data_IF_370373961202
#
_entry.id   IF_370373961202
#
_cell.length_a   1.000
_cell.length_b   1.000
_cell.length_c   1.000
_cell.angle_alpha   90.00
_cell.angle_beta   90.00
_cell.angle_gamma   90.00
#
_symmetry.space_group_name_H-M   'P 1'
#
loop_
_entity.id
_entity.type
_entity.pdbx_description
1 polymer ?
#
# COMPACT_ATOMS: atom_id res chain seq x y z
N UNK A 1 -5.47 -9.59 -28.34
CA UNK A 1 -5.44 -8.09 -28.00
C UNK A 1 -7.08 -7.92 -27.44
N UNK A 2 -7.14 -8.17 -26.44
CA UNK A 2 -8.67 -8.01 -25.54
C UNK A 2 -9.09 -6.29 -24.99
N UNK A 3 -9.76 -5.80 -25.43
CA UNK A 3 -10.16 -4.85 -24.56
C UNK A 3 -10.74 -5.30 -23.53
N UNK A 4 -9.88 -3.96 -22.13
CA UNK A 4 -10.41 -3.88 -21.49
C UNK A 4 -11.43 -2.49 -21.34
N UNK A 5 -12.78 -3.57 -21.31
CA UNK A 5 -14.16 -2.36 -21.63
C UNK A 5 -14.66 -2.81 -20.30
N UNK A 6 -15.48 -1.63 -19.59
CA UNK A 6 -16.11 -1.43 -18.70
C UNK A 6 -16.21 -2.24 -17.05
N UNK A 7 -15.13 -2.12 -16.41
CA UNK A 7 -15.56 -2.07 -14.56
C UNK A 7 -14.87 -1.10 -14.44
N UNK A 8 -15.79 -1.08 -13.39
CA UNK A 8 -14.70 -0.21 -11.80
C UNK A 8 -14.77 0.88 -11.60
N UNK A 9 -15.25 2.20 -12.16
CA UNK A 9 -15.61 3.45 -11.67
C UNK A 9 -16.19 3.47 -10.09
N UNK A 10 -16.93 2.67 -9.65
CA UNK A 10 -17.13 2.56 -8.01
C UNK A 10 -16.09 1.74 -7.03
N UNK A 11 -15.81 0.53 -7.79
CA UNK A 11 -15.17 -0.30 -7.05
C UNK A 11 -13.13 0.43 -6.66
N UNK A 12 -12.73 1.28 -7.50
CA UNK A 12 -11.39 1.77 -7.40
C UNK A 12 -11.74 2.60 -6.50
N UNK A 13 -12.42 3.62 -6.25
CA UNK A 13 -12.66 4.35 -4.90
C UNK A 13 -12.71 3.41 -3.66
N UNK A 14 -12.74 2.07 -3.50
CA UNK A 14 -12.17 1.41 -2.01
C UNK A 14 -10.76 1.16 -2.36
N UNK A 15 -9.80 1.61 -3.43
CA UNK A 15 -8.49 1.26 -3.08
C UNK A 15 -7.51 2.81 -2.94
N UNK A 16 -8.53 3.51 -3.07
CA UNK A 16 -8.06 5.08 -2.84
C UNK A 16 -7.27 5.45 -1.20
N UNK A 17 -8.43 4.98 -0.20
CA UNK A 17 -8.51 5.79 0.92
C UNK A 17 -7.13 5.17 1.92
N UNK A 18 -6.49 4.58 1.63
CA UNK A 18 -5.28 4.14 2.04
C UNK A 18 -3.72 5.63 1.88
N UNK A 19 -4.16 6.44 1.03
CA UNK A 19 -3.62 7.81 0.55
C UNK A 19 -4.10 8.71 1.66
N UNK A 20 -5.40 8.41 2.57
CA UNK A 20 -5.56 9.38 3.80
C UNK A 20 -4.68 8.94 4.72
N UNK A 21 -4.00 7.84 5.11
CA UNK A 21 -3.64 7.11 6.08
C UNK A 21 -1.95 7.51 6.10
N UNK A 22 -1.41 7.86 7.59
CA UNK A 22 -0.23 7.74 7.78
C UNK A 22 0.69 6.66 8.18
N UNK A 23 1.49 5.83 7.23
CA UNK A 23 2.39 4.84 7.18
C UNK A 23 1.47 4.02 9.05
N UNK A 24 1.85 4.54 9.90
CA UNK A 24 2.03 4.32 11.19
C UNK A 24 0.83 3.70 11.51
N UNK A 25 -0.37 4.37 10.94
CA UNK A 25 -1.50 4.20 10.92
C UNK A 25 -2.02 2.45 10.14
N UNK A 26 -0.82 1.84 9.38
CA UNK A 26 -1.64 0.52 9.02
C UNK A 26 -1.99 -0.41 9.81
N UNK A 27 -2.55 -1.36 9.88
CA UNK A 27 -3.10 -2.30 10.80
C UNK A 27 -3.09 -3.80 10.02
N UNK A 28 -3.15 -5.13 10.42
CA UNK A 28 -3.64 -6.28 9.41
C UNK A 28 -4.70 -6.04 8.80
N UNK A 29 -5.63 -5.03 9.87
CA UNK A 29 -7.10 -5.45 9.34
C UNK A 29 -6.98 -4.76 7.84
N UNK A 30 -6.00 -3.31 7.73
CA UNK A 30 -5.96 -2.49 6.82
C UNK A 30 -5.39 -3.49 5.68
N UNK A 31 -4.39 -4.36 5.54
CA UNK A 31 -3.44 -5.36 4.90
C UNK A 31 -4.86 -6.43 4.27
N UNK A 32 -6.02 -6.79 5.36
CA UNK A 32 -6.48 -7.80 4.99
C UNK A 32 -7.79 -7.64 3.84
N UNK A 33 -8.63 -6.05 4.12
CA UNK A 33 -9.12 -5.75 3.53
C UNK A 33 -8.27 -4.96 1.95
N UNK A 34 -7.21 -4.69 1.88
CA UNK A 34 -6.33 -4.19 0.33
C UNK A 34 -5.97 -6.09 -0.38
N UNK A 35 -6.29 -7.06 0.52
CA UNK A 35 -5.97 -8.38 -0.18
C UNK A 35 -7.19 -8.82 -0.58
N UNK A 36 -8.53 -8.28 -0.61
CA UNK A 36 -9.30 -9.00 -0.79
C UNK A 36 -9.70 -8.11 -1.64
N UNK A 37 -9.74 -6.78 -1.68
CA UNK A 37 -10.36 -5.93 -2.82
C UNK A 37 -8.93 -6.55 -4.20
N UNK A 38 -8.02 -6.48 -3.50
CA UNK A 38 -6.94 -6.80 -5.23
C UNK A 38 -7.57 -8.16 -5.09
N UNK A 39 -7.64 -8.88 -4.38
CA UNK A 39 -8.39 -10.36 -4.99
C UNK A 39 -9.22 -10.20 -6.04
N UNK A 40 -10.20 -9.35 -6.00
CA UNK A 40 -11.40 -9.26 -6.54
C UNK A 40 -11.26 -8.30 -7.86
N UNK A 41 -10.10 -7.70 -7.78
CA UNK A 41 -9.33 -6.57 -9.18
C UNK A 41 -9.28 -7.40 -9.95
N UNK A 42 -7.97 -8.34 -9.61
CA UNK A 42 -6.76 -8.99 -10.58
C UNK A 42 -7.55 -10.12 -10.78
N UNK A 43 -8.43 -10.57 -10.19
CA UNK A 43 -8.86 -12.36 -10.59
C UNK A 43 -7.84 -13.25 -10.61
N UNK A 44 -7.57 -13.43 -11.79
CA UNK A 44 -6.59 -14.97 -11.95
C UNK A 44 -4.85 -14.28 -11.70
N UNK A 45 -5.06 -13.15 -12.02
CA UNK A 45 -3.37 -12.86 -12.03
C UNK A 45 -3.34 -12.04 -10.56
N UNK A 46 -3.87 -12.49 -9.46
CA UNK A 46 -3.79 -11.77 -8.67
C UNK A 46 -2.27 -12.52 -7.63
N UNK A 47 -2.68 -13.91 -7.97
CA UNK A 47 -1.61 -14.61 -7.09
C UNK A 47 -0.24 -14.37 -7.73
N UNK A 48 -0.11 -14.39 -9.02
CA UNK A 48 1.56 -13.99 -9.00
C UNK A 48 1.72 -12.60 -8.84
N UNK A 49 0.91 -11.46 -8.59
CA UNK A 49 1.20 -10.26 -7.97
C UNK A 49 1.44 -10.11 -6.63
N UNK A 50 0.85 -10.99 -5.98
CA UNK A 50 0.81 -11.14 -4.29
C UNK A 50 1.62 -11.63 -3.69
N UNK A 51 1.94 -13.37 -4.62
CA UNK A 51 2.92 -13.72 -3.94
C UNK A 51 4.72 -13.66 -4.59
N UNK A 52 4.65 -12.30 -5.48
CA UNK A 52 5.65 -12.40 -6.01
C UNK A 52 5.86 -10.63 -5.75
N UNK A 53 6.90 -10.06 -5.23
CA UNK A 53 7.34 -8.18 -5.22
C UNK A 53 7.76 -8.17 -6.10
N UNK A 54 8.46 -8.45 -7.06
CA UNK A 54 8.81 -8.22 -8.13
C UNK A 54 8.45 -8.33 -9.21
N UNK A 55 7.29 -9.12 -9.59
CA UNK A 55 5.84 -8.67 -10.35
C UNK A 55 5.41 -7.51 -9.96
N UNK A 56 4.83 -7.70 -8.88
CA UNK A 56 4.35 -6.49 -8.53
C UNK A 56 4.79 -5.09 -8.53
N UNK A 57 6.18 -5.03 -8.29
CA UNK A 57 7.32 -3.95 -8.68
C UNK A 57 7.25 -3.72 -10.52
N UNK A 58 7.42 -5.01 -10.88
CA UNK A 58 7.59 -4.88 -12.65
C UNK A 58 6.35 -4.15 -12.77
N UNK A 59 4.94 -4.83 -12.59
CA UNK A 59 3.68 -3.91 -13.04
C UNK A 59 3.40 -2.25 -12.65
N UNK A 60 4.03 -2.18 -11.35
CA UNK A 60 3.90 -0.80 -10.79
C UNK A 60 4.71 0.04 -11.75
N UNK A 61 6.02 -0.21 -12.11
CA UNK A 61 6.96 0.39 -12.49
C UNK A 61 6.46 0.78 -14.12
N UNK A 62 5.76 0.35 -14.62
CA UNK A 62 5.47 -0.41 -16.33
C UNK A 62 4.12 0.75 -16.28
N UNK A 63 3.53 0.18 -15.26
CA UNK A 63 2.20 1.31 -15.21
C UNK A 63 2.37 2.81 -15.02
N UNK A 64 3.43 2.87 -14.19
CA UNK A 64 3.56 4.72 -13.44
C UNK A 64 4.50 5.06 -15.00
N UNK A 65 5.35 4.28 -15.55
CA UNK A 65 5.81 4.91 -16.65
C UNK A 65 4.96 5.43 -17.57
N UNK A 66 3.60 4.87 -17.79
CA UNK A 66 2.81 5.11 -19.26
C UNK A 66 2.32 6.49 -18.77
N UNK A 67 2.52 7.55 -19.11
CA UNK A 67 1.96 8.54 -19.38
C UNK A 67 0.10 8.35 -19.58
N UNK A 68 -0.22 7.11 -20.26
CA UNK A 68 -1.56 7.60 -20.26
C UNK A 68 -2.24 6.35 -20.03
N UNK A 69 -1.57 6.21 -18.80
CA UNK A 69 -2.24 5.12 -18.01
C UNK A 69 -3.52 5.67 -17.18
N UNK A 70 -4.74 4.71 -17.23
CA UNK A 70 -5.93 5.37 -16.25
C UNK A 70 -5.46 5.61 -14.73
N UNK A 71 -5.84 6.64 -14.08
CA UNK A 71 -5.70 6.75 -12.40
C UNK A 71 -6.36 5.09 -11.90
N UNK A 72 -7.16 4.99 -12.31
CA UNK A 72 -7.45 3.37 -11.46
C UNK A 72 -6.34 2.51 -11.17
N UNK A 73 -5.88 2.47 -13.12
CA UNK A 73 -4.67 1.68 -13.16
C UNK A 73 -3.69 1.57 -12.23
N UNK A 74 -3.19 3.09 -11.69
CA UNK A 74 -2.25 3.49 -11.21
C UNK A 74 -2.50 3.19 -9.45
N UNK A 75 -3.43 3.55 -9.34
CA UNK A 75 -4.58 3.46 -7.84
C UNK A 75 -3.96 2.13 -7.64
N UNK A 76 -4.86 0.62 -8.36
CA UNK A 76 -4.52 -0.25 -8.29
C UNK A 76 -3.32 -1.11 -8.00
N UNK A 77 -2.28 -0.80 -8.84
CA UNK A 77 -0.86 -1.02 -9.44
C UNK A 77 -0.18 -0.45 -7.78
N UNK A 78 -0.14 0.80 -7.55
CA UNK A 78 -0.02 1.47 -6.07
C UNK A 78 0.07 0.41 -5.04
N UNK A 79 -1.65 0.41 -4.52
CA UNK A 79 -2.15 -0.56 -3.67
C UNK A 79 -1.37 -2.15 -3.40
N UNK A 80 -0.78 -2.59 -4.87
CA UNK A 80 -0.18 -3.72 -4.90
C UNK A 80 0.92 -3.87 -4.30
N UNK A 81 1.72 -2.63 -4.59
CA UNK A 81 2.99 -1.96 -4.23
C UNK A 81 3.03 -1.60 -2.30
N UNK A 82 2.01 -0.78 -1.81
CA UNK A 82 1.68 -0.84 -0.78
C UNK A 82 1.38 -2.43 0.10
N UNK A 83 1.08 -3.09 -0.63
CA UNK A 83 0.63 -4.58 0.35
C UNK A 83 1.86 -5.31 0.63
N UNK A 84 2.59 -4.75 -0.69
CA UNK A 84 4.45 -5.69 -0.28
C UNK A 84 5.34 -5.04 0.30
N UNK A 85 4.93 -3.24 0.74
CA UNK A 85 5.83 -2.49 1.89
C UNK A 85 5.24 -2.72 3.19
N UNK A 86 3.87 -2.96 2.94
CA UNK A 86 3.56 -3.52 4.72
C UNK A 86 3.82 -4.87 5.20
N UNK A 87 4.53 -5.53 3.89
CA UNK A 87 5.37 -7.43 4.39
C UNK A 87 6.96 -6.66 4.86
N UNK A 88 7.15 -5.61 4.26
CA UNK A 88 8.46 -5.42 4.93
C UNK A 88 9.18 -5.21 3.69
N UNK A 89 8.76 -5.36 2.58
CA UNK A 89 9.75 -5.13 1.18
C UNK A 89 10.40 -3.29 0.91
N UNK A 90 11.59 -3.46 1.20
CA UNK A 90 12.32 -2.26 0.58
C UNK A 90 12.02 -1.74 -0.50
N UNK A 91 12.42 -2.42 -1.89
CA UNK A 91 12.08 -2.42 -3.06
C UNK A 91 10.72 -1.39 -3.40
N UNK A 92 10.03 -2.06 -3.25
CA UNK A 92 8.19 -2.31 -3.01
C UNK A 92 8.04 -0.95 -2.45
N UNK A 93 8.80 -0.30 -1.32
CA UNK A 93 8.32 1.06 -0.57
C UNK A 93 9.02 2.42 -1.39
N UNK A 94 10.25 1.78 -1.88
CA UNK A 94 10.95 3.19 -3.38
C UNK A 94 9.84 3.08 -4.21
N UNK A 95 8.94 2.10 -4.85
CA UNK A 95 8.46 2.37 -5.87
C UNK A 95 7.10 3.29 -5.43
N UNK A 96 6.29 3.07 -4.25
CA UNK A 96 5.61 3.47 -3.18
C UNK A 96 5.58 5.12 -3.33
N UNK A 97 7.29 5.17 -3.17
CA UNK A 97 7.12 7.10 -2.56
C UNK A 97 7.44 7.20 -4.19
N UNK A 98 8.09 6.90 -5.20
CA UNK A 98 8.46 7.15 -5.93
C UNK A 98 6.76 7.70 -7.00
N UNK A 99 5.58 6.53 -7.13
CA UNK A 99 4.64 6.74 -7.33
C UNK A 99 3.85 7.60 -6.63
N UNK A 100 4.03 8.15 -5.44
CA UNK A 100 3.31 8.92 -4.57
C UNK A 100 4.02 10.59 -5.30
N UNK A 101 5.24 10.43 -4.97
CA UNK A 101 6.13 12.03 -5.73
C UNK A 101 5.53 12.43 -6.92
N UNK A 102 5.20 11.21 -7.72
CA UNK A 102 4.71 11.60 -9.60
C UNK A 102 3.15 12.02 -8.94
N UNK A 103 2.41 12.13 -8.42
CA UNK A 103 1.50 12.85 -8.73
C UNK A 103 0.84 13.89 -8.34
N UNK A 104 2.44 14.81 -7.79
CA UNK A 104 2.38 16.19 -7.64
C UNK A 104 1.63 17.18 -6.46
N UNK A 105 1.08 16.33 -5.88
CA UNK A 105 0.11 16.71 -4.66
C UNK A 105 0.72 17.28 -3.23
N UNK A 106 0.88 18.06 -2.67
CA UNK A 106 1.15 18.45 -1.26
C UNK A 106 0.86 17.28 -0.75
N UNK A 107 -0.06 16.64 -0.65
CA UNK A 107 -0.72 15.86 0.10
C UNK A 107 -0.06 14.31 0.00
N UNK A 108 0.47 13.85 -0.83
CA UNK A 108 0.92 12.70 -1.62
C UNK A 108 2.41 12.99 -0.90
N UNK A 109 3.29 14.16 -1.30
CA UNK A 109 4.22 14.00 -0.56
C UNK A 109 4.46 13.75 0.52
N UNK A 110 3.40 14.46 1.87
CA UNK A 110 3.32 14.44 3.03
C UNK A 110 3.19 12.67 3.58
N UNK A 111 2.38 11.74 2.25
CA UNK A 111 2.37 10.79 3.12
C UNK A 111 3.46 9.85 2.26
N UNK A 112 4.30 10.31 1.49
CA UNK A 112 5.78 10.00 0.53
C UNK A 112 6.60 9.98 2.01
N UNK A 113 6.93 11.47 2.30
CA UNK A 113 7.70 11.64 3.95
C UNK A 113 7.08 10.47 4.74
N UNK A 114 5.94 10.29 5.03
CA UNK A 114 5.42 9.25 6.43
C UNK A 114 5.93 7.73 6.12
N UNK A 115 5.87 7.34 4.46
CA UNK A 115 6.78 6.19 3.77
C UNK A 115 8.39 6.18 3.83
N UNK A 116 8.71 7.49 3.49
CA UNK A 116 9.99 7.22 4.47
C UNK A 116 10.83 7.26 5.26
N UNK A 117 10.13 7.66 6.49
CA UNK A 117 10.60 7.37 7.80
C UNK A 117 9.68 6.33 8.53
N UNK A 118 8.78 5.61 8.07
CA UNK A 118 8.38 4.62 8.51
C UNK A 118 9.13 3.40 9.21
N UNK A 119 9.30 2.85 10.27
CA UNK A 119 10.06 1.23 10.76
C UNK A 119 9.34 0.59 9.52
N UNK A 120 10.44 -0.10 9.30
CA UNK A 120 10.26 -1.03 8.04
C UNK A 120 9.33 -2.24 8.82
N UNK A 121 7.81 -2.16 8.56
CA UNK A 121 7.43 -3.54 9.30
C UNK A 121 7.80 -5.19 9.28
N UNK A 122 8.27 -5.06 9.41
CA UNK A 122 9.22 -6.58 9.98
C UNK A 122 8.31 -7.88 10.98
N UNK A 123 7.31 -6.96 11.68
CA UNK A 123 6.30 -7.46 12.86
C UNK A 123 5.74 -6.45 12.74
N UNK A 124 4.68 -6.68 12.18
CA UNK A 124 3.02 -6.10 13.18
C UNK A 124 2.94 -5.83 14.35
N UNK A 125 3.27 -4.29 15.03
CA UNK A 125 3.59 -3.59 16.30
C UNK A 125 2.86 -5.05 17.55
N UNK A 126 4.17 -5.40 18.00
CA UNK A 126 3.54 -6.43 18.87
C UNK A 126 3.27 -5.30 20.22
N UNK A 127 2.19 -4.38 20.42
CA UNK A 127 1.95 -4.34 21.53
C UNK A 127 2.37 -3.44 22.51
N UNK A 128 3.30 -2.52 22.53
CA UNK A 128 3.50 -1.25 22.97
C UNK A 128 2.53 -0.88 23.50
N UNK A 129 1.90 -1.92 24.99
CA UNK A 129 1.20 -1.54 26.15
C UNK A 129 2.43 -0.70 26.88
N UNK A 130 1.02 0.42 27.57
CA UNK A 130 2.04 1.05 28.85
C UNK A 130 2.63 0.21 29.68
N UNK A 131 3.87 -0.72 29.69
CA UNK A 131 4.15 -1.25 31.11
C UNK A 131 3.46 -0.11 32.10
N UNK A 132 2.81 -0.67 33.00
CA UNK A 132 1.74 0.12 34.14
C UNK A 132 3.11 -0.29 35.07
N UNK A 133 3.67 0.55 36.01
CA UNK A 133 5.05 0.85 37.04
C UNK A 133 4.12 0.52 38.03
N UNK A 134 3.76 -0.19 38.85
CA UNK A 134 3.61 -0.71 39.89
C UNK A 134 4.15 0.97 40.43
N UNK A 135 3.22 1.52 41.27
CA UNK A 135 4.06 2.07 42.43
C UNK A 135 4.57 1.37 43.85
N UNK A 136 5.00 0.77 44.06
CA UNK A 136 5.12 0.17 45.53
C UNK A 136 5.08 1.01 46.95
N UNK A 137 3.64 1.80 47.26
CA UNK A 137 3.65 2.71 48.26
C UNK A 137 4.05 1.84 49.68
N UNK A 138 5.61 1.37 50.26
CA UNK A 138 5.67 1.06 51.54
C UNK A 138 5.54 1.99 52.63
N UNK A 139 4.93 1.67 53.83
CA UNK A 139 4.41 2.38 54.55
C UNK A 139 5.52 1.52 56.08
#
# INVERSE_FOLDING_TARGET
>A
MQPYHNIESHRTSSLVWWRSFPACAFTSAHEAVLTQELASLFGADWRAARDDAAVAIARAIRTLHDKRAPADAVDAVMSVALLHVLRGDAAAREILIFGLCRQNSLACDLIADGWRHAPVIQRLCASSLPRRRRFRVAQ
#
